data_IF_353950943858
#
_entry.id   IF_353950943858
#
_cell.length_a   1.000
_cell.length_b   1.000
_cell.length_c   1.000
_cell.angle_alpha   90.00
_cell.angle_beta   90.00
_cell.angle_gamma   90.00
#
_symmetry.space_group_name_H-M   'P 1'
#
loop_
_entity.id
_entity.type
_entity.pdbx_description
1 polymer ?
#
# COMPACT_ATOMS: atom_id res chain seq x y z
N UNK A 1 -18.79 -15.20 -29.44
CA UNK A 1 -19.12 -17.00 -29.53
C UNK A 1 -18.35 -17.25 -28.13
N UNK A 2 -19.15 -17.80 -27.10
CA UNK A 2 -19.06 -19.16 -26.29
C UNK A 2 -17.26 -19.24 -25.61
N UNK A 3 -17.92 -18.82 -24.29
CA UNK A 3 -17.15 -19.64 -23.54
C UNK A 3 -16.15 -20.74 -23.71
N UNK A 4 -15.09 -20.74 -22.99
CA UNK A 4 -14.18 -21.75 -22.37
C UNK A 4 -13.19 -21.90 -21.33
N UNK A 5 -13.18 -21.69 -20.29
CA UNK A 5 -12.15 -22.25 -19.13
C UNK A 5 -12.20 -21.32 -17.95
N UNK A 6 -13.04 -22.12 -16.62
CA UNK A 6 -12.22 -23.42 -16.81
C UNK A 6 -13.08 -23.91 -15.30
N UNK A 7 -13.89 -24.95 -16.09
CA UNK A 7 -14.57 -25.75 -14.52
C UNK A 7 -13.55 -26.66 -14.46
N UNK A 8 -13.28 -26.25 -12.53
CA UNK A 8 -12.55 -27.09 -11.86
C UNK A 8 -13.21 -27.26 -10.32
N UNK A 9 -13.21 -27.97 -10.08
CA UNK A 9 -14.20 -28.78 -8.93
C UNK A 9 -14.66 -27.64 -8.35
N UNK A 10 -15.83 -27.32 -7.78
CA UNK A 10 -16.13 -26.40 -6.51
C UNK A 10 -16.26 -26.95 -4.94
N UNK A 11 -15.18 -26.79 -4.45
CA UNK A 11 -14.38 -26.71 -3.28
C UNK A 11 -16.04 -25.73 -2.39
N UNK A 12 -16.27 -25.87 -1.30
CA UNK A 12 -17.39 -24.72 -1.28
C UNK A 12 -16.52 -23.14 -0.58
N UNK A 13 -16.88 -22.31 -1.46
CA UNK A 13 -16.08 -20.86 -1.73
C UNK A 13 -15.95 -20.69 -0.90
N UNK A 14 -14.61 -19.96 -0.65
CA UNK A 14 -13.68 -19.91 0.10
C UNK A 14 -14.28 -18.49 0.61
N UNK A 15 -14.81 -18.25 2.12
CA UNK A 15 -15.51 -16.97 2.89
C UNK A 15 -14.91 -16.97 3.77
N UNK A 16 -14.56 -15.17 4.38
CA UNK A 16 -14.10 -15.17 5.40
C UNK A 16 -15.14 -15.51 6.55
N UNK A 17 -14.46 -15.85 7.29
CA UNK A 17 -15.34 -16.49 8.84
C UNK A 17 -14.94 -15.98 10.05
N UNK A 18 -15.78 -15.37 10.48
CA UNK A 18 -15.16 -14.99 11.94
C UNK A 18 -14.83 -16.60 13.10
N UNK A 19 -13.57 -16.46 12.92
CA UNK A 19 -13.23 -17.77 13.97
C UNK A 19 -13.85 -17.98 15.39
N UNK A 20 -14.09 -19.04 15.55
CA UNK A 20 -14.80 -19.52 16.73
C UNK A 20 -13.64 -18.70 18.48
N UNK A 21 -12.62 -18.92 18.21
CA UNK A 21 -11.62 -18.27 19.12
C UNK A 21 -11.45 -17.19 18.91
N UNK A 22 -11.42 -16.32 17.53
CA UNK A 22 -11.37 -15.09 17.61
C UNK A 22 -11.90 -13.87 18.53
N UNK A 23 -11.21 -13.02 18.71
CA UNK A 23 -11.73 -12.14 19.67
C UNK A 23 -11.27 -10.39 19.10
N UNK A 24 -12.57 -9.37 19.10
CA UNK A 24 -12.53 -8.09 18.51
C UNK A 24 -12.13 -7.32 20.02
N UNK A 25 -11.22 -6.49 20.32
CA UNK A 25 -11.38 -5.77 21.64
C UNK A 25 -10.98 -4.13 21.02
N UNK A 26 -12.39 -3.52 21.39
CA UNK A 26 -12.63 -2.41 20.39
C UNK A 26 -11.76 -1.26 21.87
N UNK A 27 -11.49 -0.08 21.08
CA UNK A 27 -10.42 0.67 21.83
C UNK A 27 -11.32 1.57 23.89
N UNK A 28 -12.15 1.27 23.67
CA UNK A 28 -13.11 1.22 25.05
C UNK A 28 -12.73 0.30 25.71
N UNK A 29 -12.22 -1.04 25.67
CA UNK A 29 -12.19 -2.20 26.03
C UNK A 29 -12.83 -3.14 25.45
N UNK A 30 -14.05 -2.90 24.84
CA UNK A 30 -15.24 -3.90 25.27
C UNK A 30 -14.66 -5.06 24.01
N UNK A 31 -15.27 -6.04 24.72
CA UNK A 31 -14.64 -7.49 24.15
C UNK A 31 -15.55 -8.20 23.16
N UNK A 32 -15.63 -8.74 22.62
CA UNK A 32 -16.63 -9.04 21.27
C UNK A 32 -16.13 -10.65 20.64
N UNK A 33 -16.50 -11.37 21.04
CA UNK A 33 -16.21 -13.02 20.47
C UNK A 33 -16.90 -13.26 19.23
N UNK A 34 -17.05 -14.68 18.97
CA UNK A 34 -17.35 -14.91 17.24
C UNK A 34 -18.80 -14.74 17.71
N UNK A 35 -20.10 -14.38 17.27
CA UNK A 35 -21.12 -14.08 17.18
C UNK A 35 -21.90 -15.16 16.71
N UNK A 36 -22.60 -16.17 17.60
CA UNK A 36 -22.91 -17.43 17.37
C UNK A 36 -24.44 -17.48 16.20
N UNK A 37 -25.25 -16.15 16.83
CA UNK A 37 -26.59 -16.15 16.18
C UNK A 37 -26.70 -14.71 15.82
N UNK A 38 -26.14 -13.43 17.01
CA UNK A 38 -26.28 -12.14 16.30
C UNK A 38 -25.59 -11.27 17.02
N UNK A 39 -25.22 -10.22 16.50
CA UNK A 39 -24.37 -9.15 17.41
C UNK A 39 -25.23 -8.13 18.49
N UNK A 40 -24.73 -7.73 19.28
CA UNK A 40 -25.33 -6.64 19.64
C UNK A 40 -25.55 -5.40 18.69
N UNK A 41 -26.50 -4.56 19.39
CA UNK A 41 -26.76 -3.62 18.17
C UNK A 41 -25.78 -2.07 18.75
N UNK A 42 -24.71 -2.61 20.16
CA UNK A 42 -23.53 -1.57 20.14
C UNK A 42 -22.80 -1.79 19.09
N UNK A 43 -22.42 -3.20 19.52
CA UNK A 43 -20.99 -4.04 18.49
C UNK A 43 -21.27 -4.18 16.95
N UNK A 44 -22.83 -3.48 16.55
CA UNK A 44 -23.00 -3.20 14.74
C UNK A 44 -22.94 -1.95 14.99
N UNK A 45 -22.63 -0.89 15.49
CA UNK A 45 -21.67 0.31 15.22
C UNK A 45 -20.39 0.38 14.63
N UNK A 46 -19.69 -1.23 14.86
CA UNK A 46 -18.37 -1.47 14.70
C UNK A 46 -17.87 -1.37 13.18
N UNK A 47 -17.68 -1.03 11.87
CA UNK A 47 -17.08 -1.41 10.99
C UNK A 47 -17.36 -2.58 10.27
N UNK A 48 -16.37 -3.30 10.58
CA UNK A 48 -15.96 -4.76 10.88
C UNK A 48 -16.79 -5.74 11.76
N UNK A 49 -17.69 -5.13 12.27
CA UNK A 49 -18.97 -6.04 12.61
C UNK A 49 -20.08 -6.29 11.82
N UNK A 50 -19.93 -4.95 11.18
CA UNK A 50 -20.93 -4.86 9.84
C UNK A 50 -20.47 -5.64 8.49
N UNK A 51 -19.22 -5.81 8.39
CA UNK A 51 -18.94 -5.78 7.35
C UNK A 51 -19.12 -7.48 6.97
N UNK A 52 -18.48 -8.31 8.79
CA UNK A 52 -19.61 -9.98 8.16
C UNK A 52 -20.51 -10.48 8.59
N UNK A 53 -21.45 -9.58 9.71
CA UNK A 53 -23.13 -9.44 8.93
C UNK A 53 -23.75 -9.44 7.55
N UNK A 54 -23.01 -8.54 6.72
CA UNK A 54 -23.55 -8.62 5.41
C UNK A 54 -22.61 -9.79 4.42
N UNK A 55 -22.19 -10.21 5.23
CA UNK A 55 -21.08 -11.31 4.57
C UNK A 55 -21.86 -12.82 5.26
N UNK A 56 -21.90 -12.51 5.98
CA UNK A 56 -23.22 -13.93 6.88
C UNK A 56 -24.34 -13.75 6.17
N UNK A 57 -25.17 -12.77 5.35
CA UNK A 57 -26.42 -12.52 5.10
C UNK A 57 -25.94 -12.81 3.43
N UNK A 58 -25.35 -13.27 2.74
CA UNK A 58 -24.73 -13.73 1.65
C UNK A 58 -24.65 -11.75 0.57
N UNK A 59 -24.15 -11.22 1.37
CA UNK A 59 -24.23 -9.60 0.89
C UNK A 59 -22.48 -9.47 0.34
N UNK A 60 -22.17 -8.51 -0.54
CA UNK A 60 -21.13 -8.09 -0.90
C UNK A 60 -20.86 -6.92 -0.22
N UNK A 61 -19.80 -7.20 0.98
CA UNK A 61 -19.79 -5.72 1.87
C UNK A 61 -19.11 -4.58 0.71
N UNK A 62 -18.70 -3.31 1.50
CA UNK A 62 -17.66 -2.84 1.05
C UNK A 62 -17.95 -1.43 2.37
N UNK A 63 -16.73 -1.17 2.92
CA UNK A 63 -16.09 -0.33 3.88
C UNK A 63 -15.43 0.94 3.17
N UNK A 64 -16.81 1.96 2.91
CA UNK A 64 -16.40 3.06 2.34
C UNK A 64 -15.95 3.98 2.76
N UNK A 65 -15.91 5.86 2.39
CA UNK A 65 -15.62 6.64 3.18
C UNK A 65 -16.27 6.95 4.38
N UNK A 66 -15.28 7.15 5.47
CA UNK A 66 -16.18 7.59 6.71
C UNK A 66 -16.32 6.05 7.63
N UNK A 67 -15.97 4.97 6.95
CA UNK A 67 -15.78 3.83 7.64
C UNK A 67 -17.56 3.40 7.13
N UNK A 68 -18.27 3.89 6.62
CA UNK A 68 -19.48 3.56 6.42
C UNK A 68 -19.66 1.98 5.68
N UNK A 69 -20.09 1.15 6.11
CA UNK A 69 -20.54 0.24 5.58
C UNK A 69 -21.53 -0.03 4.82
N UNK A 70 -21.63 -0.85 3.43
CA UNK A 70 -22.83 -0.79 2.36
C UNK A 70 -23.05 -2.09 2.01
N UNK A 71 -24.53 -2.77 1.48
CA UNK A 71 -24.37 -4.41 0.72
C UNK A 71 -24.40 -3.29 -0.61
N UNK A 72 -23.01 -3.61 -1.48
CA UNK A 72 -23.09 -3.56 -3.03
C UNK A 72 -23.82 -4.60 -3.43
N UNK A 73 -24.57 -4.48 -4.48
CA UNK A 73 -25.43 -5.00 -5.26
C UNK A 73 -24.77 -6.03 -6.50
N UNK A 74 -24.49 -7.05 -6.38
CA UNK A 74 -23.61 -7.82 -7.32
C UNK A 74 -24.23 -9.17 -7.96
N UNK A 75 -24.37 -8.92 -9.55
CA UNK A 75 -25.37 -9.46 -10.19
C UNK A 75 -25.26 -11.38 -10.22
N UNK A 76 -23.81 -11.66 -9.45
CA UNK A 76 -23.48 -13.25 -9.40
C UNK A 76 -23.12 -12.84 -7.70
N UNK A 77 -23.63 -13.47 -6.55
CA UNK A 77 -23.25 -13.15 -4.77
C UNK A 77 -22.78 -14.35 -4.93
N UNK A 78 -21.53 -14.14 -5.20
CA UNK A 78 -20.62 -15.55 -4.85
C UNK A 78 -19.80 -14.44 -3.71
N UNK A 79 -19.08 -15.14 -2.96
CA UNK A 79 -18.10 -15.06 -1.81
C UNK A 79 -16.84 -13.91 -2.15
N UNK A 80 -17.34 -12.76 -1.98
CA UNK A 80 -16.51 -11.51 -2.28
C UNK A 80 -16.81 -10.32 -1.57
N UNK A 81 -16.00 -9.35 -1.69
CA UNK A 81 -16.50 -8.29 -1.07
C UNK A 81 -15.68 -7.14 -1.88
N UNK A 82 -15.94 -5.70 -2.18
CA UNK A 82 -15.42 -4.68 -2.14
C UNK A 82 -14.53 -3.49 -1.45
N UNK A 83 -13.68 -3.24 -2.01
CA UNK A 83 -12.71 -2.35 -1.63
C UNK A 83 -12.36 -0.97 -2.17
N UNK A 84 -12.06 -0.19 -1.54
CA UNK A 84 -11.49 1.45 -2.21
C UNK A 84 -10.30 1.38 -2.89
N UNK A 85 -10.15 1.68 -3.81
CA UNK A 85 -8.64 2.19 -4.58
C UNK A 85 -7.89 3.07 -3.78
N UNK A 86 -6.75 3.59 -3.59
CA UNK A 86 -5.68 4.48 -2.63
C UNK A 86 -5.66 6.05 -3.91
N UNK A 87 -6.15 5.83 -4.71
CA UNK A 87 -7.04 7.21 -5.15
C UNK A 87 -5.48 8.38 -5.54
N UNK A 88 -4.44 7.95 -6.45
CA UNK A 88 -2.98 8.83 -6.85
C UNK A 88 -3.59 9.01 -8.07
N UNK A 89 -4.29 8.97 -8.92
CA UNK A 89 -4.68 9.22 -9.73
C UNK A 89 -5.83 9.90 -10.33
N UNK A 90 -6.81 10.25 -9.48
CA UNK A 90 -8.10 10.30 -9.76
C UNK A 90 -9.06 9.80 -8.51
N UNK A 91 -10.15 9.89 -8.07
CA UNK A 91 -11.51 9.76 -7.54
C UNK A 91 -11.16 8.01 -7.00
N UNK A 92 -11.14 7.94 -5.66
CA UNK A 92 -11.44 6.55 -5.32
C UNK A 92 -11.90 5.54 -6.28
N UNK A 93 -11.58 4.28 -6.69
CA UNK A 93 -12.32 3.34 -7.66
C UNK A 93 -13.23 1.88 -6.73
N UNK A 94 -13.90 1.47 -6.81
CA UNK A 94 -14.09 0.11 -6.10
C UNK A 94 -13.83 -1.18 -6.79
N UNK A 95 -13.52 -1.86 -6.11
CA UNK A 95 -12.72 -2.59 -6.61
C UNK A 95 -13.71 -4.00 -6.22
N UNK A 96 -13.78 -4.84 -6.74
CA UNK A 96 -14.30 -6.02 -6.39
C UNK A 96 -13.88 -7.46 -6.20
N UNK A 97 -13.44 -8.18 -5.06
CA UNK A 97 -12.12 -9.03 -5.21
C UNK A 97 -13.28 -10.58 -4.51
N UNK A 98 -12.44 -11.51 -4.66
CA UNK A 98 -13.01 -12.99 -4.11
C UNK A 98 -12.54 -12.49 -2.34
N UNK A 99 -12.96 -13.34 -1.75
CA UNK A 99 -12.71 -13.67 -0.27
C UNK A 99 -11.19 -14.71 -0.33
N UNK A 100 -11.39 -16.02 -1.29
CA UNK A 100 -10.56 -16.60 -1.34
C UNK A 100 -8.87 -15.64 -1.63
N UNK A 101 -9.31 -14.55 -2.58
CA UNK A 101 -7.92 -14.00 -2.86
C UNK A 101 -7.24 -13.32 -1.85
N UNK A 102 -7.73 -12.95 -0.76
CA UNK A 102 -6.99 -12.79 0.78
C UNK A 102 -6.78 -14.16 1.68
N UNK A 103 -7.52 -15.05 1.90
CA UNK A 103 -7.23 -16.40 2.14
C UNK A 103 -6.67 -17.35 1.90
N UNK A 104 -6.11 -17.46 1.15
CA UNK A 104 -4.87 -17.68 0.15
C UNK A 104 -3.85 -17.74 0.97
N UNK A 105 -3.08 -16.16 1.60
CA UNK A 105 -2.21 -15.59 2.33
C UNK A 105 -2.40 -16.06 3.69
N UNK A 106 -3.52 -15.62 4.23
CA UNK A 106 -3.74 -16.24 5.64
C UNK A 106 -3.66 -17.55 6.25
N UNK A 107 -3.37 -18.44 5.79
CA UNK A 107 -2.81 -19.38 6.12
C UNK A 107 -1.27 -19.84 6.17
N UNK A 108 -0.73 -19.17 5.03
CA UNK A 108 0.85 -18.75 4.99
C UNK A 108 1.33 -18.08 6.42
N UNK A 109 1.00 -17.00 6.40
CA UNK A 109 0.87 -16.09 8.00
C UNK A 109 0.27 -16.72 9.02
N UNK A 110 -0.33 -17.74 9.25
CA UNK A 110 -0.84 -18.30 10.22
C UNK A 110 0.52 -19.54 11.03
N UNK A 111 0.61 -20.42 9.90
CA UNK A 111 1.89 -20.41 9.93
C UNK A 111 3.17 -20.10 10.49
N UNK A 112 3.31 -19.03 9.25
CA UNK A 112 4.71 -18.22 9.79
C UNK A 112 4.49 -17.47 11.44
N UNK A 113 3.39 -16.90 11.58
CA UNK A 113 3.39 -16.42 12.88
C UNK A 113 2.90 -17.16 14.44
N UNK A 114 2.32 -18.26 13.97
CA UNK A 114 1.98 -19.02 15.45
C UNK A 114 2.96 -19.87 16.47
N UNK A 115 4.17 -19.61 16.20
CA UNK A 115 4.88 -19.58 17.51
C UNK A 115 5.38 -19.54 18.45
N UNK A 116 4.76 -18.80 19.14
CA UNK A 116 4.55 -17.73 20.47
C UNK A 116 3.67 -17.69 20.77
N UNK A 117 2.36 -18.28 20.85
CA UNK A 117 1.51 -18.51 21.65
C UNK A 117 -0.10 -17.85 20.92
N UNK A 118 -1.49 -16.88 21.90
CA UNK A 118 -2.10 -16.14 21.06
C UNK A 118 -1.25 -15.15 19.90
N UNK A 119 -2.14 -14.99 19.47
CA UNK A 119 -1.30 -13.88 17.96
C UNK A 119 -2.50 -12.78 18.11
N UNK A 120 -2.02 -11.81 18.73
CA UNK A 120 -2.48 -10.52 19.35
C UNK A 120 -2.11 -9.25 18.06
N UNK A 121 -3.18 -9.38 16.96
CA UNK A 121 -3.21 -8.03 16.39
C UNK A 121 -3.50 -6.76 16.37
N UNK A 122 -2.85 -5.96 15.94
CA UNK A 122 -3.34 -4.71 16.02
C UNK A 122 -2.95 -4.01 14.56
N UNK A 123 -3.99 -3.06 14.48
CA UNK A 123 -4.32 -2.17 12.98
C UNK A 123 -3.99 -0.50 13.59
N UNK A 124 -3.24 0.51 12.43
CA UNK A 124 -2.97 1.73 13.18
C UNK A 124 -4.09 2.51 12.19
N UNK A 125 -4.83 2.23 11.04
CA UNK A 125 -5.20 2.65 10.34
C UNK A 125 -7.22 3.13 9.91
N UNK A 126 -7.66 3.33 9.24
CA UNK A 126 -8.98 3.04 9.07
C UNK A 126 -9.30 1.64 8.41
N UNK A 127 -10.60 1.07 8.19
CA UNK A 127 -10.94 0.00 8.02
C UNK A 127 -11.49 0.62 6.38
N UNK A 128 -11.39 1.33 5.93
CA UNK A 128 -11.42 1.94 4.39
C UNK A 128 -10.20 1.60 3.79
N UNK A 129 -8.89 1.51 4.22
CA UNK A 129 -8.04 1.46 3.59
C UNK A 129 -7.73 -0.37 3.68
N UNK A 130 -7.51 -0.71 2.10
CA UNK A 130 -7.17 -2.26 2.06
C UNK A 130 -6.05 -2.94 3.11
N UNK A 131 -5.24 -1.99 3.17
CA UNK A 131 -4.21 -2.75 4.51
C UNK A 131 -4.65 -2.88 5.84
N UNK A 132 -5.05 -1.87 6.33
CA UNK A 132 -6.16 -2.21 7.74
C UNK A 132 -6.85 -3.36 7.53
N UNK A 133 -7.89 -3.04 6.23
CA UNK A 133 -8.97 -4.27 6.28
C UNK A 133 -8.42 -5.73 6.28
N UNK A 134 -7.05 -5.71 5.75
CA UNK A 134 -6.54 -6.94 5.30
C UNK A 134 -6.31 -7.91 6.52
N UNK A 135 -5.44 -6.72 7.85
CA UNK A 135 -5.01 -7.32 9.12
C UNK A 135 -6.06 -7.57 9.92
N UNK A 136 -7.09 -6.33 9.87
CA UNK A 136 -8.51 -6.96 10.55
C UNK A 136 -9.04 -8.68 9.95
N UNK A 137 -9.52 -8.43 9.13
CA UNK A 137 -9.88 -9.93 8.28
C UNK A 137 -8.83 -11.11 8.77
N UNK A 138 -7.68 -11.06 8.18
CA UNK A 138 -6.73 -11.68 8.88
C UNK A 138 -6.73 -12.58 10.26
N UNK A 139 -6.79 -11.61 11.06
CA UNK A 139 -7.11 -11.53 12.48
C UNK A 139 -8.01 -12.77 13.05
N UNK A 140 -9.36 -11.57 12.51
CA UNK A 140 -10.61 -12.53 12.94
C UNK A 140 -10.79 -13.94 12.34
N UNK A 141 -10.18 -14.32 10.82
CA UNK A 141 -10.60 -15.39 10.07
C UNK A 141 -9.33 -16.62 10.94
N UNK A 142 -8.35 -16.17 11.67
CA UNK A 142 -7.16 -17.54 12.06
C UNK A 142 -7.35 -17.75 13.12
N UNK A 143 -8.18 -16.66 14.20
CA UNK A 143 -8.70 -17.14 15.40
C UNK A 143 -7.80 -15.96 16.07
N UNK A 144 -7.18 -15.29 16.02
CA UNK A 144 -6.50 -14.33 16.26
C UNK A 144 -7.27 -13.51 17.44
N UNK A 145 -6.86 -12.49 18.67
CA UNK A 145 -7.13 -11.49 19.21
C UNK A 145 -6.65 -10.06 17.65
N UNK A 146 -7.75 -9.17 17.84
CA UNK A 146 -7.58 -8.24 16.84
C UNK A 146 -7.77 -6.67 17.40
N UNK A 147 -6.93 -5.81 17.31
CA UNK A 147 -7.41 -4.36 18.68
C UNK A 147 -7.28 -3.76 17.42
N UNK A 148 -8.29 -3.04 16.86
CA UNK A 148 -8.93 -1.96 15.84
C UNK A 148 -7.89 -0.45 16.42
N UNK A 149 -7.02 0.29 16.41
CA UNK A 149 -6.31 1.37 16.70
C UNK A 149 -6.53 2.10 15.90
N UNK A 150 -6.94 2.10 14.79
CA UNK A 150 -7.81 3.35 14.06
C UNK A 150 -7.91 4.76 14.98
N UNK A 151 -8.65 5.87 14.24
CA UNK A 151 -8.98 6.64 14.87
C UNK A 151 -8.64 7.43 16.50
N UNK A 152 -7.76 6.83 16.73
CA UNK A 152 -7.09 7.23 18.05
C UNK A 152 -5.93 7.88 17.57
N UNK A 153 -5.06 8.70 19.02
CA UNK A 153 -4.02 9.38 18.86
C UNK A 153 -3.10 8.66 18.66
N UNK A 154 -1.67 9.21 18.47
CA UNK A 154 0.06 8.05 18.42
C UNK A 154 0.13 7.74 19.71
N UNK A 155 -0.32 8.36 20.90
CA UNK A 155 0.02 8.25 21.82
C UNK A 155 -0.89 7.42 22.84
N UNK A 156 -2.22 7.42 22.25
CA UNK A 156 -2.80 5.93 23.07
C UNK A 156 -3.04 4.49 22.02
N UNK A 157 -2.24 4.84 20.66
CA UNK A 157 -2.06 3.68 20.38
C UNK A 157 -1.07 3.08 20.71
N UNK A 158 0.49 3.56 20.94
CA UNK A 158 1.21 3.15 21.99
C UNK A 158 0.68 2.53 23.07
N UNK A 159 0.09 3.52 23.92
CA UNK A 159 -0.17 2.53 25.06
C UNK A 159 -1.04 1.30 25.60
N UNK A 160 -1.96 1.39 24.09
CA UNK A 160 -2.83 0.05 23.67
C UNK A 160 -1.78 -0.98 23.54
N UNK A 161 -0.92 -0.30 22.17
CA UNK A 161 -0.37 -1.91 21.80
C UNK A 161 0.88 -2.68 22.88
N UNK A 162 1.43 -1.43 23.88
CA UNK A 162 1.60 -2.00 25.20
C UNK A 162 0.94 -3.00 26.10
N UNK A 163 0.22 -2.50 26.58
CA UNK A 163 -1.05 -2.90 27.37
C UNK A 163 -1.59 -4.05 26.88
N UNK A 164 -2.04 -4.33 25.65
CA UNK A 164 -2.24 -5.54 25.19
C UNK A 164 -1.24 -6.78 25.11
N UNK A 165 0.28 -6.43 24.64
CA UNK A 165 1.03 -6.76 24.06
C UNK A 165 0.72 -7.50 22.66
N UNK A 166 0.53 -6.60 21.70
CA UNK A 166 0.36 -6.91 20.80
C UNK A 166 1.72 -8.20 19.96
N UNK A 167 1.19 -8.40 19.10
CA UNK A 167 3.17 -9.54 18.74
C UNK A 167 3.00 -9.27 16.99
N UNK A 168 1.61 -8.87 16.43
CA UNK A 168 1.48 -8.97 14.90
C UNK A 168 0.86 -7.31 14.88
N UNK A 169 1.78 -6.19 13.84
CA UNK A 169 1.36 -5.46 13.80
C UNK A 169 1.00 -4.95 11.95
N UNK A 170 -0.45 -4.89 11.49
CA UNK A 170 0.15 -3.59 10.11
C UNK A 170 0.00 -2.41 10.37
N UNK A 171 0.97 -1.99 9.53
CA UNK A 171 1.03 -0.39 9.26
C UNK A 171 1.88 -0.36 8.47
N UNK A 172 1.28 1.32 7.97
CA UNK A 172 2.37 2.35 6.89
C UNK A 172 3.58 2.85 7.36
N UNK A 173 4.67 2.62 6.96
CA UNK A 173 5.83 3.50 7.08
C UNK A 173 5.38 5.26 7.90
N UNK A 174 4.45 5.68 7.34
CA UNK A 174 3.99 7.06 7.98
C UNK A 174 3.38 6.64 9.38
N UNK A 175 2.74 5.71 9.77
CA UNK A 175 2.08 5.61 10.81
C UNK A 175 3.51 5.10 11.89
N UNK A 176 4.23 4.14 11.61
CA UNK A 176 5.45 4.09 12.36
C UNK A 176 5.85 5.08 12.80
N UNK A 177 6.35 6.26 11.88
CA UNK A 177 6.76 7.50 12.16
C UNK A 177 6.22 8.50 13.47
N UNK A 178 4.97 8.63 13.18
CA UNK A 178 3.93 9.06 13.84
C UNK A 178 4.26 8.41 15.06
N UNK A 179 4.41 7.33 15.39
CA UNK A 179 4.00 6.30 16.76
C UNK A 179 5.34 6.36 17.44
N UNK A 180 6.36 6.29 16.52
CA UNK A 180 7.84 6.20 17.17
C UNK A 180 8.12 7.78 17.62
N UNK A 181 7.53 9.19 17.20
CA UNK A 181 7.73 10.56 17.42
C UNK A 181 6.92 10.84 18.84
N UNK A 182 6.15 10.02 19.67
CA UNK A 182 5.82 10.16 20.65
C UNK A 182 6.90 10.20 21.97
N UNK A 183 6.67 11.54 21.96
CA UNK A 183 8.03 12.12 23.26
C UNK A 183 7.33 11.60 24.27
N UNK A 184 8.36 11.39 24.79
CA UNK A 184 8.42 10.73 26.69
C UNK A 184 8.04 9.56 26.75
N UNK A 185 7.98 8.25 26.05
CA UNK A 185 8.89 6.92 26.62
C UNK A 185 9.99 6.55 25.96
N UNK A 186 10.37 6.14 27.44
CA UNK A 186 11.90 5.23 27.04
C UNK A 186 11.64 3.59 27.01
N UNK A 187 10.42 3.36 26.83
CA UNK A 187 9.68 1.83 26.83
C UNK A 187 9.52 1.39 25.45
N UNK A 188 9.64 -0.19 24.85
CA UNK A 188 9.79 -0.42 23.55
C UNK A 188 8.92 -0.78 23.22
N UNK A 189 8.22 -1.52 22.02
CA UNK A 189 7.19 -2.61 21.72
C UNK A 189 7.57 -3.93 21.94
N UNK A 190 7.67 -4.70 23.00
CA UNK A 190 8.74 -5.89 23.48
C UNK A 190 8.04 -7.08 22.92
N UNK A 191 7.03 -6.85 22.95
CA UNK A 191 6.21 -8.10 22.60
C UNK A 191 5.74 -8.22 21.13
N UNK A 192 6.28 -7.62 19.72
CA UNK A 192 6.43 -6.95 18.81
C UNK A 192 7.15 -8.52 17.73
N UNK A 193 6.48 -9.27 17.31
CA UNK A 193 7.26 -10.46 16.64
C UNK A 193 7.42 -10.47 14.83
N UNK A 194 6.36 -9.50 14.62
CA UNK A 194 5.74 -9.62 13.05
C UNK A 194 5.33 -8.07 12.84
N UNK A 195 6.34 -7.36 12.09
CA UNK A 195 5.60 -6.05 11.54
C UNK A 195 5.44 -5.82 10.13
N UNK A 196 4.40 -5.86 9.80
CA UNK A 196 3.82 -5.76 7.82
C UNK A 196 3.52 -4.36 7.72
N UNK A 197 4.40 -4.28 6.41
CA UNK A 197 4.89 -2.12 6.33
C UNK A 197 4.59 -2.50 4.69
N UNK A 198 3.13 -1.78 4.70
CA UNK A 198 2.67 -1.39 3.10
C UNK A 198 2.31 -0.19 2.95
N UNK A 199 2.31 -0.03 1.93
CA UNK A 199 1.74 1.38 1.09
C UNK A 199 2.71 2.70 1.35
N UNK A 200 3.99 1.99 1.07
CA UNK A 200 5.47 3.09 0.98
C UNK A 200 6.58 2.61 1.23
N UNK A 201 7.74 2.75 1.34
CA UNK A 201 9.10 2.66 1.85
C UNK A 201 9.34 3.01 3.18
N UNK A 202 10.01 2.20 3.93
CA UNK A 202 10.45 3.04 4.85
C UNK A 202 11.92 3.33 5.33
N UNK A 203 12.20 4.29 5.51
CA UNK A 203 13.46 5.10 5.58
C UNK A 203 14.16 4.22 6.69
N UNK A 204 15.37 4.18 6.42
CA UNK A 204 16.65 3.48 6.93
C UNK A 204 16.33 3.88 8.79
N UNK A 205 16.40 5.09 8.96
CA UNK A 205 16.30 5.85 10.28
C UNK A 205 15.12 5.52 11.28
N UNK A 206 13.66 5.38 10.54
CA UNK A 206 12.66 4.94 11.18
C UNK A 206 12.93 3.30 11.72
N UNK A 207 13.59 2.47 10.57
CA UNK A 207 13.86 1.34 10.30
C UNK A 207 14.18 0.80 11.83
N UNK A 208 15.82 1.76 11.91
CA UNK A 208 16.46 1.31 13.10
C UNK A 208 15.80 1.69 14.05
N UNK A 209 14.96 3.20 14.62
CA UNK A 209 14.17 3.12 15.78
C UNK A 209 13.31 2.35 16.18
N UNK A 210 12.74 1.68 15.17
CA UNK A 210 11.97 0.95 15.50
C UNK A 210 12.77 -0.42 15.78
N UNK A 211 13.66 -0.79 14.83
CA UNK A 211 14.56 -2.02 15.67
C UNK A 211 14.61 -1.95 16.92
N UNK A 212 14.92 -1.04 17.72
CA UNK A 212 15.38 -0.60 19.15
C UNK A 212 14.49 -0.37 19.63
N UNK A 213 12.99 -0.27 19.68
CA UNK A 213 12.38 -0.60 20.19
C UNK A 213 11.29 -2.00 20.11
N UNK A 214 11.27 -2.54 19.14
CA UNK A 214 10.94 -3.98 18.95
C UNK A 214 11.96 -5.06 18.56
N UNK A 215 13.21 -5.21 19.35
CA UNK A 215 14.09 -5.56 18.82
C UNK A 215 14.16 -7.37 18.38
N UNK A 216 12.91 -8.09 18.36
CA UNK A 216 12.52 -9.63 18.21
C UNK A 216 11.45 -9.45 17.04
N UNK A 217 11.32 -7.97 17.01
CA UNK A 217 10.05 -8.14 15.46
C UNK A 217 10.74 -8.12 14.57
N UNK A 218 10.33 -9.10 13.50
CA UNK A 218 10.95 -9.46 11.84
C UNK A 218 9.86 -8.04 11.15
N UNK A 219 10.60 -7.06 10.43
CA UNK A 219 9.84 -6.15 10.10
C UNK A 219 9.70 -6.49 8.63
N UNK A 220 8.83 -6.84 7.72
CA UNK A 220 8.62 -6.98 6.36
C UNK A 220 7.96 -6.00 5.75
N UNK A 221 8.53 -5.42 5.08
CA UNK A 221 7.79 -4.45 3.53
C UNK A 221 7.56 -5.42 2.65
N UNK A 222 6.55 -4.91 2.23
CA UNK A 222 5.78 -5.70 1.09
C UNK A 222 5.16 -4.82 0.05
N UNK A 223 5.36 -5.08 -1.28
CA UNK A 223 4.89 -3.94 -2.23
C UNK A 223 3.41 -5.08 -2.92
N UNK A 224 2.46 -3.82 -2.64
CA UNK A 224 1.32 -4.37 -3.41
C UNK A 224 0.65 -3.38 -3.35
N UNK A 225 -0.70 -3.55 -4.85
CA UNK A 225 -1.79 -2.79 -5.17
C UNK A 225 -3.31 -3.42 -4.48
N UNK A 226 -4.11 -2.63 -4.30
CA UNK A 226 -5.64 -2.80 -4.02
C UNK A 226 -5.95 -4.04 -5.16
N UNK A 227 -5.89 -3.38 -6.22
CA UNK A 227 -5.97 -4.84 -7.35
C UNK A 227 -5.19 -6.63 -6.92
N UNK A 228 -4.10 -6.35 -6.75
CA UNK A 228 -2.74 -7.52 -6.70
C UNK A 228 -2.84 -8.09 -5.16
N UNK A 229 -3.09 -7.17 -3.98
CA UNK A 229 -2.89 -7.44 -2.70
C UNK A 229 -1.16 -7.67 -2.59
N UNK A 230 -0.27 -8.83 -1.90
CA UNK A 230 0.77 -8.85 -1.91
C UNK A 230 1.45 -8.94 -3.61
N UNK A 231 2.23 -8.49 -3.85
CA UNK A 231 3.15 -8.42 -5.27
C UNK A 231 4.39 -8.77 -4.44
N UNK A 232 5.02 -8.27 -4.01
CA UNK A 232 6.76 -8.56 -3.24
C UNK A 232 6.71 -8.38 -2.17
N UNK A 233 7.51 -9.28 -1.29
CA UNK A 233 8.08 -8.73 -0.19
C UNK A 233 9.89 -8.74 -0.04
N UNK A 234 9.88 -8.21 0.95
CA UNK A 234 10.95 -7.66 1.68
C UNK A 234 11.53 -9.05 2.59
N UNK A 235 12.85 -9.63 2.77
CA UNK A 235 13.79 -10.67 3.45
C UNK A 235 14.72 -9.57 4.17
N UNK A 236 15.46 -10.53 5.12
CA UNK A 236 17.12 -10.05 5.79
C UNK A 236 17.95 -9.46 4.96
N UNK A 237 17.60 -10.10 3.71
CA UNK A 237 18.91 -9.95 2.52
C UNK A 237 18.14 -8.81 1.25
N UNK A 238 17.32 -8.58 1.46
CA UNK A 238 16.65 -7.24 0.60
C UNK A 238 17.65 -6.05 0.64
N UNK A 239 18.26 -6.26 -0.78
CA UNK A 239 19.06 -4.51 -0.99
C UNK A 239 18.41 -3.36 -0.88
N UNK A 240 18.71 -2.21 -0.42
CA UNK A 240 18.53 -1.02 -0.46
C UNK A 240 17.59 -0.70 -1.70
N UNK A 241 16.93 -0.17 -1.92
CA UNK A 241 15.85 0.15 -2.87
C UNK A 241 15.11 -0.61 -3.73
N UNK A 242 15.26 -1.96 -3.09
CA UNK A 242 14.50 -3.26 -3.96
C UNK A 242 12.85 -3.07 -3.08
N UNK A 243 11.95 -3.65 -3.31
CA UNK A 243 10.58 -4.17 -2.80
C UNK A 243 10.46 -5.15 -2.55
N UNK A 244 11.50 -6.08 -2.67
CA UNK A 244 12.12 -7.44 -2.18
C UNK A 244 11.75 -8.54 -3.82
N UNK A 245 11.44 -9.52 -3.10
CA UNK A 245 11.11 -10.94 -4.06
C UNK A 245 9.46 -10.73 -4.39
N UNK A 246 9.32 -11.65 -5.38
CA UNK A 246 8.04 -12.26 -5.79
C UNK A 246 7.53 -13.11 -4.48
N UNK A 247 6.16 -12.48 -4.01
CA UNK A 247 5.42 -13.21 -2.89
C UNK A 247 5.28 -14.53 -3.16
N UNK A 248 4.87 -15.20 -1.97
CA UNK A 248 4.73 -16.74 -2.54
C UNK A 248 3.74 -16.80 -3.49
N UNK A 249 3.80 -17.35 -4.53
CA UNK A 249 2.66 -18.08 -5.50
C UNK A 249 2.28 -17.07 -6.32
N UNK A 250 3.52 -15.82 -6.81
CA UNK A 250 3.17 -14.26 -7.38
C UNK A 250 4.39 -15.20 -8.04
N UNK A 251 3.87 -15.15 -9.68
CA UNK A 251 4.87 -15.13 -10.62
C UNK A 251 5.19 -13.06 -11.38
N UNK A 252 6.43 -13.25 -11.67
CA UNK A 252 6.48 -11.93 -12.44
C UNK A 252 7.38 -12.17 -13.64
N UNK A 253 6.77 -11.15 -14.70
CA UNK A 253 6.91 -11.08 -15.87
C UNK A 253 7.61 -9.34 -16.26
N UNK A 254 8.68 -8.74 -16.65
CA UNK A 254 9.04 -7.49 -17.50
C UNK A 254 8.54 -7.59 -18.84
N UNK A 255 8.04 -6.46 -19.05
CA UNK A 255 7.60 -6.27 -20.55
C UNK A 255 7.71 -5.27 -21.55
N UNK A 256 8.43 -4.79 -22.20
CA UNK A 256 8.55 -3.75 -23.24
C UNK A 256 7.04 -3.30 -23.81
N UNK A 257 6.88 -2.56 -24.21
CA UNK A 257 6.19 -1.56 -24.87
C UNK A 257 4.98 -2.45 -25.57
N UNK A 258 6.10 -2.91 -26.37
CA UNK A 258 4.99 -4.30 -27.20
C UNK A 258 4.51 -5.78 -26.94
N UNK A 259 5.00 -5.95 -25.85
CA UNK A 259 4.24 -7.19 -24.60
C UNK A 259 5.58 -7.97 -24.95
N UNK A 260 6.89 -7.74 -25.34
CA UNK A 260 8.15 -9.21 -25.19
C UNK A 260 8.65 -8.90 -23.76
N UNK A 261 9.54 -9.98 -23.65
CA UNK A 261 9.41 -10.32 -22.42
C UNK A 261 11.10 -9.16 -22.56
N UNK A 262 11.57 -8.50 -21.11
CA UNK A 262 12.19 -7.60 -20.96
C UNK A 262 13.84 -8.51 -21.15
N UNK A 263 14.69 -7.95 -21.47
CA UNK A 263 16.61 -8.13 -21.13
C UNK A 263 16.48 -8.15 -19.08
N UNK A 264 17.16 -9.05 -18.52
CA UNK A 264 17.80 -8.97 -17.12
C UNK A 264 17.85 -7.52 -16.77
N UNK A 265 17.66 -6.78 -16.12
CA UNK A 265 18.42 -5.46 -15.25
C UNK A 265 17.17 -4.03 -16.23
N UNK A 266 16.42 -4.79 -17.38
CA UNK A 266 15.56 -3.87 -17.81
C UNK A 266 14.33 -2.92 -17.79
N UNK A 267 14.26 -1.93 -17.48
CA UNK A 267 13.30 -1.37 -17.29
C UNK A 267 12.43 -1.81 -18.22
N UNK A 268 10.66 -2.11 -17.53
CA UNK A 268 9.44 -2.20 -18.52
C UNK A 268 8.32 -2.16 -17.86
N UNK A 269 6.98 -2.89 -17.98
CA UNK A 269 6.01 -2.47 -17.49
C UNK A 269 6.31 -4.29 -16.70
N UNK A 270 5.79 -3.83 -15.56
CA UNK A 270 5.51 -5.05 -14.32
C UNK A 270 4.26 -6.16 -14.79
N UNK A 271 3.97 -7.07 -15.20
CA UNK A 271 3.02 -7.71 -15.37
C UNK A 271 2.89 -9.10 -14.10
N UNK A 272 1.94 -9.74 -13.75
CA UNK A 272 1.99 -10.73 -12.35
C UNK A 272 0.95 -11.75 -13.24
N UNK A 273 1.58 -12.56 -12.45
CA UNK A 273 0.16 -14.11 -12.27
C UNK A 273 0.06 -14.17 -10.74
N UNK A 274 -1.08 -14.20 -10.63
CA UNK A 274 -1.38 -14.31 -8.63
C UNK A 274 -2.42 -14.85 -8.11
N UNK A 275 -2.81 -15.68 -7.59
CA UNK A 275 -4.06 -15.98 -6.57
C UNK A 275 -4.93 -14.58 -5.71
N UNK A 276 -3.67 -13.28 -5.74
CA UNK A 276 -4.38 -12.55 -4.97
C UNK A 276 -5.03 -11.58 -5.97
N UNK A 277 -4.84 -11.69 -7.37
CA UNK A 277 -5.85 -10.55 -7.70
C UNK A 277 -6.96 -10.21 -7.48
N UNK A 278 -7.82 -9.28 -7.99
CA UNK A 278 -8.86 -8.93 -7.67
C UNK A 278 -9.68 -9.13 -8.77
N UNK A 279 -11.11 -9.26 -8.73
CA UNK A 279 -12.00 -9.82 -10.20
C UNK A 279 -12.27 -9.18 -11.36
N UNK A 280 -12.54 -7.23 -10.59
CA UNK A 280 -12.63 -6.57 -11.75
C UNK A 280 -13.05 -4.99 -10.79
N UNK A 281 -13.27 -4.31 -11.67
CA UNK A 281 -14.08 -2.97 -10.99
C UNK A 281 -15.43 -2.59 -11.35
N UNK A 282 -15.83 -2.08 -10.31
CA UNK A 282 -17.01 -2.08 -10.25
C UNK A 282 -17.73 -0.96 -10.49
N UNK A 283 -16.73 0.29 -10.51
CA UNK A 283 -17.29 1.56 -10.93
C UNK A 283 -16.21 1.96 -11.48
N UNK A 284 -16.01 2.87 -12.48
CA UNK A 284 -14.92 3.12 -13.60
C UNK A 284 -14.03 2.18 -14.11
N UNK A 285 -12.59 2.50 -14.44
CA UNK A 285 -11.80 1.59 -14.78
C UNK A 285 -10.49 2.25 -14.65
N UNK A 286 -9.31 1.70 -14.40
CA UNK A 286 -7.97 2.02 -14.74
C UNK A 286 -7.26 1.96 -16.22
N UNK A 287 -6.84 2.46 -16.45
CA UNK A 287 -6.52 2.02 -18.14
C UNK A 287 -5.21 1.86 -17.88
N UNK A 288 -3.89 1.75 -17.02
CA UNK A 288 -3.41 1.36 -16.65
C UNK A 288 -3.19 -0.22 -16.15
N UNK A 289 -4.18 -0.83 -15.87
CA UNK A 289 -4.37 -2.01 -15.56
C UNK A 289 -5.32 -3.14 -16.67
N UNK A 290 -3.88 -3.81 -17.26
CA UNK A 290 -4.31 -4.79 -18.46
C UNK A 290 -3.87 -6.26 -18.28
N UNK A 291 -5.61 -6.74 -18.10
CA UNK A 291 -5.33 -8.18 -18.69
C UNK A 291 -5.08 -8.50 -19.95
N UNK A 292 -3.96 -9.74 -19.93
CA UNK A 292 -3.84 -10.60 -21.10
C UNK A 292 -3.33 -11.75 -20.74
N UNK A 293 -4.27 -12.95 -21.42
CA UNK A 293 -4.41 -13.59 -20.42
C UNK A 293 -4.57 -14.15 -19.02
N UNK A 294 -3.88 -14.74 -18.28
CA UNK A 294 -3.73 -14.86 -17.07
C UNK A 294 -2.80 -13.91 -16.11
N UNK A 295 -2.28 -13.03 -17.04
CA UNK A 295 -1.23 -11.94 -16.64
C UNK A 295 -2.30 -10.33 -16.40
N UNK A 296 -1.72 -9.54 -15.39
CA UNK A 296 -2.39 -8.88 -14.90
C UNK A 296 -1.08 -7.48 -14.75
N UNK A 297 -1.06 -6.15 -15.99
CA UNK A 297 -0.21 -5.36 -14.94
C UNK A 297 -0.92 -4.24 -14.51
N UNK A 298 0.07 -3.88 -13.74
CA UNK A 298 -0.47 -2.67 -13.26
C UNK A 298 0.10 -1.69 -13.28
N UNK A 299 0.24 -0.97 -14.44
CA UNK A 299 0.73 0.23 -14.67
C UNK A 299 1.98 0.97 -13.90
N UNK A 300 2.84 0.00 -12.85
CA UNK A 300 3.97 0.47 -12.57
C UNK A 300 5.27 -0.35 -13.19
N UNK A 301 6.00 0.37 -13.59
CA UNK A 301 7.60 0.27 -14.00
C UNK A 301 8.80 -0.21 -13.35
N UNK A 302 9.44 -1.55 -13.82
CA UNK A 302 10.26 -1.93 -12.61
C UNK A 302 11.34 -3.02 -13.47
N UNK A 303 11.85 -3.54 -12.84
CA UNK A 303 12.97 -4.27 -13.40
C UNK A 303 13.68 -5.31 -12.54
N UNK A 304 13.54 -6.16 -12.62
CA UNK A 304 14.45 -7.34 -12.03
C UNK A 304 15.97 -7.62 -12.31
N UNK A 305 16.34 -7.85 -10.93
CA UNK A 305 17.94 -7.95 -11.06
C UNK A 305 18.04 -9.89 -11.12
N UNK A 306 19.76 -9.47 -11.83
CA UNK A 306 19.79 -11.48 -11.52
C UNK A 306 19.35 -12.34 -10.46
N UNK A 307 19.17 -11.61 -9.19
CA UNK A 307 18.89 -13.05 -7.81
C UNK A 307 17.53 -12.34 -7.71
N UNK A 308 16.49 -12.07 -9.00
CA UNK A 308 15.11 -11.71 -8.63
C UNK A 308 14.36 -10.63 -7.68
N UNK A 309 15.26 -9.57 -7.11
CA UNK A 309 14.72 -8.33 -6.32
C UNK A 309 13.92 -7.62 -7.11
N UNK A 310 12.89 -7.13 -7.20
CA UNK A 310 12.23 -6.50 -7.74
C UNK A 310 12.49 -4.54 -7.18
N UNK A 311 12.61 -4.27 -8.22
CA UNK A 311 13.30 -2.86 -8.07
C UNK A 311 11.94 -1.61 -9.02
N UNK A 312 11.44 -0.65 -8.52
CA UNK A 312 10.15 -0.25 -9.08
C UNK A 312 10.72 1.26 -9.62
N UNK A 313 10.42 1.87 -10.69
CA UNK A 313 10.96 3.04 -11.29
C UNK A 313 10.31 4.09 -11.60
N UNK A 314 9.17 4.08 -11.18
CA UNK A 314 7.48 4.52 -11.34
C UNK A 314 6.81 4.60 -12.07
N UNK A 315 5.44 5.00 -12.31
CA UNK A 315 4.43 4.44 -12.74
C UNK A 315 4.34 5.42 -14.35
N UNK A 316 3.73 4.28 -15.03
CA UNK A 316 3.57 4.48 -16.80
C UNK A 316 2.87 5.65 -16.91
N UNK A 317 1.77 6.02 -16.43
CA UNK A 317 0.80 7.31 -16.71
C UNK A 317 1.56 8.35 -15.93
N UNK A 318 3.05 8.38 -15.90
CA UNK A 318 3.47 9.71 -15.07
C UNK A 318 4.95 9.59 -15.84
N UNK A 319 5.10 8.57 -16.95
CA UNK A 319 6.87 8.56 -17.55
C UNK A 319 5.76 9.82 -18.50
N UNK A 320 7.40 10.60 -19.33
CA UNK A 320 7.01 11.66 -20.09
C UNK A 320 8.68 11.33 -20.97
N UNK A 321 8.60 11.67 -21.95
CA UNK A 321 9.43 12.28 -22.88
C UNK A 321 10.91 13.46 -22.48
N UNK A 322 11.67 13.66 -22.32
CA UNK A 322 12.59 14.45 -22.64
C UNK A 322 14.21 13.91 -23.79
N UNK A 323 14.14 14.92 -24.74
CA UNK A 323 15.29 14.37 -25.60
C UNK A 323 15.11 12.87 -26.30
N UNK A 324 14.04 12.45 -26.45
CA UNK A 324 14.15 11.20 -26.58
C UNK A 324 14.29 10.34 -25.53
N UNK A 325 14.41 10.43 -24.80
CA UNK A 325 14.60 9.63 -23.62
C UNK A 325 13.23 9.10 -22.50
N UNK A 326 12.70 8.52 -22.24
CA UNK A 326 12.19 8.21 -20.89
C UNK A 326 12.53 8.59 -19.83
N UNK A 327 11.55 9.56 -19.44
CA UNK A 327 12.03 9.69 -17.95
C UNK A 327 10.66 9.68 -16.54
N UNK A 328 11.44 8.98 -15.76
CA UNK A 328 10.35 8.60 -14.67
C UNK A 328 11.00 9.23 -13.49
N UNK A 329 9.08 10.33 -13.22
CA UNK A 329 9.54 11.80 -12.10
C UNK A 329 9.90 10.31 -10.67
N UNK A 330 8.77 9.75 -10.44
CA UNK A 330 9.29 9.29 -9.36
C UNK A 330 10.64 8.88 -8.92
N UNK A 331 11.90 8.31 -10.05
CA UNK A 331 12.95 8.13 -9.56
C UNK A 331 13.55 9.30 -9.23
N UNK A 332 12.93 10.12 -9.79
CA UNK A 332 14.01 11.80 -9.65
C UNK A 332 13.38 12.74 -8.29
N UNK A 333 11.97 12.09 -8.34
CA UNK A 333 11.73 12.25 -6.42
C UNK A 333 11.93 11.89 -5.37
N UNK A 334 12.38 10.95 -5.52
CA UNK A 334 13.12 10.07 -4.51
C UNK A 334 14.15 10.09 -4.09
N UNK A 335 15.23 10.82 -4.99
CA UNK A 335 16.40 11.17 -4.89
C UNK A 335 16.69 12.24 -4.29
N UNK A 336 16.09 13.09 -4.57
CA UNK A 336 15.79 14.81 -4.09
C UNK A 336 14.81 14.81 -2.75
N UNK A 337 14.27 13.71 -2.45
CA UNK A 337 13.68 13.73 -1.54
C UNK A 337 15.19 13.12 -0.11
N UNK A 338 15.86 12.11 -0.38
CA UNK A 338 17.26 12.07 0.21
C UNK A 338 18.07 13.46 0.60
N UNK A 339 17.58 14.41 0.22
CA UNK A 339 18.68 15.85 0.69
C UNK A 339 17.70 16.21 1.37
N UNK A 340 18.70 16.16 2.81
CA UNK A 340 18.69 17.20 4.18
C UNK A 340 17.75 17.86 3.98
N UNK A 341 17.59 19.49 3.34
CA UNK A 341 17.28 20.26 3.01
C UNK A 341 16.02 20.22 2.32
N UNK A 342 15.06 19.29 1.97
CA UNK A 342 14.35 19.08 1.37
C UNK A 342 13.08 17.88 2.25
N UNK A 343 11.85 18.70 1.79
CA UNK A 343 10.47 18.31 2.54
C UNK A 343 9.62 17.23 1.87
N UNK A 344 9.66 18.27 0.34
CA UNK A 344 8.96 17.04 -0.76
C UNK A 344 9.47 17.78 -1.89
N UNK A 345 9.07 16.74 -2.84
CA UNK A 345 9.64 17.11 -4.09
C UNK A 345 8.81 16.32 -5.34
N UNK A 346 8.19 17.02 -6.19
CA UNK A 346 7.13 16.45 -7.17
C UNK A 346 7.92 17.16 -8.68
N UNK A 347 7.85 16.34 -9.44
CA UNK A 347 8.84 16.23 -10.90
C UNK A 347 7.75 16.19 -11.81
N UNK A 348 7.96 17.08 -12.89
CA UNK A 348 6.88 16.86 -14.69
C UNK A 348 8.14 17.36 -15.53
N UNK A 349 7.08 17.08 -16.57
CA UNK A 349 7.70 18.07 -18.01
C UNK A 349 7.29 19.75 -17.98
N UNK A 350 7.83 19.94 -18.20
CA UNK A 350 7.35 21.43 -19.12
C UNK A 350 7.65 21.29 -20.86
N UNK A 351 6.99 22.23 -21.48
CA UNK A 351 7.19 22.09 -22.91
C UNK A 351 8.69 23.10 -23.35
N UNK A 352 9.72 22.36 -23.95
CA UNK A 352 10.64 23.27 -24.13
C UNK A 352 10.47 23.19 -25.70
N UNK A 353 10.75 24.75 -26.52
CA UNK A 353 11.43 24.56 -27.60
C UNK A 353 12.42 23.66 -28.45
N UNK A 354 13.35 23.65 -27.79
CA UNK A 354 14.48 22.57 -28.21
C UNK A 354 14.75 21.39 -28.35
N UNK A 355 13.84 20.58 -26.77
CA UNK A 355 14.21 19.57 -26.26
C UNK A 355 12.97 18.74 -26.26
N UNK A 356 11.87 19.41 -26.94
CA UNK A 356 10.12 18.71 -26.69
C UNK A 356 10.11 19.33 -25.42
N UNK A 357 10.45 19.13 -24.13
CA UNK A 357 10.39 19.19 -22.88
C UNK A 357 11.48 19.18 -22.15
N UNK A 358 11.69 19.78 -20.65
CA UNK A 358 12.72 19.69 -19.50
C UNK A 358 11.80 19.21 -18.14
N UNK A 359 12.50 18.85 -17.81
CA UNK A 359 12.28 18.44 -16.30
C UNK A 359 12.10 19.50 -15.02
N UNK A 360 11.04 19.81 -14.93
CA UNK A 360 10.86 20.66 -13.51
C UNK A 360 10.82 20.14 -12.19
N UNK A 361 11.27 20.87 -11.18
CA UNK A 361 10.80 19.89 -9.67
C UNK A 361 10.14 21.33 -9.00
N UNK A 362 9.08 20.73 -8.74
CA UNK A 362 8.83 21.76 -7.28
C UNK A 362 9.30 20.80 -6.02
N UNK A 363 9.44 22.09 -5.51
CA UNK A 363 10.37 21.63 -4.31
C UNK A 363 9.68 22.18 -2.80
N UNK A 364 9.14 21.72 -1.76
CA UNK A 364 9.00 22.41 -0.22
C UNK A 364 10.15 21.97 0.45
N UNK A 365 10.92 22.85 0.51
CA UNK A 365 12.43 23.05 1.46
C UNK A 365 12.19 23.32 2.95
N UNK A 366 12.69 22.30 3.93
CA UNK A 366 12.45 22.84 5.13
C UNK A 366 12.56 23.52 5.80
N UNK A 367 13.51 24.58 5.08
CA UNK A 367 14.06 25.71 5.50
C UNK A 367 12.99 26.79 5.19
N UNK A 368 11.99 26.87 4.36
CA UNK A 368 11.39 27.69 3.26
C UNK A 368 12.25 28.32 1.98
N UNK A 369 13.55 27.78 2.03
CA UNK A 369 14.18 28.30 1.03
C UNK A 369 14.89 27.17 0.36
N UNK A 370 15.17 27.07 -1.11
CA UNK A 370 15.93 26.27 -1.50
C UNK A 370 17.18 26.00 -1.07
N UNK A 371 17.85 24.80 -0.64
CA UNK A 371 19.35 24.46 -0.50
C UNK A 371 20.15 24.65 -2.03
N UNK A 372 21.21 25.63 -1.13
CA UNK A 372 22.03 26.52 -2.11
C UNK A 372 23.01 25.32 -2.79
N UNK A 373 23.01 24.30 -2.01
CA UNK A 373 23.74 23.22 -2.47
C UNK A 373 22.72 21.81 -3.21
N UNK A 374 21.78 22.23 -3.45
CA UNK A 374 20.65 21.05 -4.23
C UNK A 374 20.63 20.89 -5.50
N UNK A 375 21.49 21.83 -6.26
CA UNK A 375 21.83 21.72 -8.10
C UNK A 375 23.49 20.41 -7.77
N UNK A 376 23.94 21.17 -7.19
CA UNK A 376 25.51 20.47 -6.58
C UNK A 376 24.75 18.75 -6.67
N UNK A 377 24.14 18.65 -5.39
CA UNK A 377 23.42 17.45 -5.15
C UNK A 377 23.00 16.15 -5.79
N UNK A 378 21.89 17.42 -6.52
CA UNK A 378 21.23 16.65 -8.11
C UNK A 378 22.62 16.00 -8.73
N UNK A 379 23.24 17.10 -9.11
CA UNK A 379 24.40 16.57 -10.44
C UNK A 379 25.54 15.45 -9.99
N UNK A 380 25.86 15.07 -8.59
CA UNK A 380 26.34 14.15 -8.21
C UNK A 380 25.23 12.67 -7.83
N UNK A 381 24.10 12.89 -7.31
CA UNK A 381 23.41 11.75 -7.39
C UNK A 381 22.47 11.28 -8.68
N UNK A 382 22.03 12.27 -9.55
CA UNK A 382 21.37 11.88 -10.71
C UNK A 382 22.13 12.28 -12.15
N UNK A 383 21.74 10.76 -12.71
CA UNK A 383 22.17 11.12 -14.21
C UNK A 383 22.14 12.34 -14.99
N UNK A 384 22.78 12.80 -16.26
CA UNK A 384 22.87 14.38 -16.66
C UNK A 384 21.19 14.67 -17.22
N UNK A 385 21.33 13.23 -17.68
CA UNK A 385 19.27 13.67 -18.59
C UNK A 385 18.35 13.61 -17.97
N UNK A 386 19.10 13.15 -16.14
CA UNK A 386 17.62 13.41 -14.88
C UNK A 386 17.03 14.16 -14.26
N UNK A 387 18.36 15.30 -14.47
CA UNK A 387 18.43 16.57 -13.89
C UNK A 387 17.33 17.42 -14.02
N UNK A 388 16.80 17.65 -12.58
CA UNK A 388 16.19 19.12 -13.04
C UNK A 388 16.35 20.12 -13.56
N UNK A 389 15.95 20.89 -15.01
CA UNK A 389 16.13 21.90 -15.34
C UNK A 389 16.08 23.13 -14.71
N UNK A 390 14.91 23.03 -13.97
CA UNK A 390 14.05 24.07 -12.93
C UNK A 390 14.10 23.77 -11.46
N UNK A 391 13.84 24.36 -10.78
CA UNK A 391 13.46 23.99 -9.31
C UNK A 391 12.24 24.97 -8.81
N UNK A 392 11.31 25.27 -8.60
CA UNK A 392 10.50 26.25 -8.22
C UNK A 392 10.00 25.41 -6.92
N UNK A 393 10.06 26.52 -5.87
CA UNK A 393 10.11 26.82 -4.36
C UNK A 393 7.94 26.99 -4.21
N UNK A 394 8.04 26.01 -3.10
CA UNK A 394 6.62 26.14 -3.28
C UNK A 394 6.29 25.30 -1.47
N UNK A 395 6.24 26.28 -0.75
CA UNK A 395 5.48 25.68 0.61
C UNK A 395 4.67 24.53 1.21
N UNK A 396 4.61 23.27 1.65
CA UNK A 396 4.43 22.35 1.40
C UNK A 396 2.77 22.51 1.83
N UNK A 397 2.57 23.67 2.64
CA UNK A 397 0.95 23.80 2.74
C UNK A 397 0.17 24.78 1.66
N UNK A 398 0.59 24.83 0.89
CA UNK A 398 0.23 25.52 -0.36
C UNK A 398 0.26 24.52 -1.45
N UNK A 399 0.46 23.21 -1.38
CA UNK A 399 0.09 22.46 -2.68
C UNK A 399 -1.22 21.96 -2.58
N UNK A 400 -2.11 21.61 -3.74
CA UNK A 400 -3.16 21.47 -3.53
C UNK A 400 -2.93 20.02 -3.59
N UNK A 401 -4.27 19.38 -2.75
CA UNK A 401 -4.20 18.26 -2.46
C UNK A 401 -5.61 17.60 -2.83
N UNK A 402 -5.24 16.06 -3.24
CA UNK A 402 -7.39 15.41 -3.15
C UNK A 402 -7.38 15.28 -1.51
N UNK A 403 -9.00 14.67 -2.02
CA UNK A 403 -9.66 13.90 -0.98
C UNK A 403 -8.84 13.41 -0.70
N UNK A 404 -7.69 12.23 -0.84
CA UNK A 404 -7.05 11.37 -0.67
C UNK A 404 -5.68 11.63 0.26
N UNK A 405 -5.55 12.94 0.50
CA UNK A 405 -4.58 13.43 1.41
C UNK A 405 -3.41 13.17 0.46
N UNK A 406 -3.53 13.02 -1.11
CA UNK A 406 -2.01 13.41 -1.39
C UNK A 406 -1.74 14.69 -2.66
N UNK A 407 -0.82 15.02 -2.82
CA UNK A 407 -0.53 15.76 -3.56
C UNK A 407 -1.41 15.16 -4.89
N UNK A 408 -2.27 16.73 -5.55
CA UNK A 408 -2.97 17.47 -6.89
C UNK A 408 -1.88 17.28 -7.62
N UNK A 409 -0.86 16.34 -8.84
CA UNK A 409 -0.02 16.85 -9.57
C UNK A 409 -0.90 17.35 -10.35
N UNK A 410 -1.57 17.60 -10.85
CA UNK A 410 -2.64 18.07 -12.06
C UNK A 410 -2.51 19.87 -11.89
N UNK A 411 -3.08 19.94 -10.62
CA UNK A 411 -2.74 21.36 -9.95
C UNK A 411 -1.12 21.61 -9.61
N UNK A 412 -0.59 21.00 -9.33
CA UNK A 412 0.69 21.68 -9.03
C UNK A 412 1.39 22.21 -10.27
N UNK A 413 1.13 21.26 -11.69
CA UNK A 413 1.59 21.17 -13.09
C UNK A 413 1.34 22.24 -13.52
N UNK A 414 0.20 22.95 -13.10
CA UNK A 414 -0.89 23.82 -13.68
C UNK A 414 -0.38 25.40 -13.11
N UNK A 415 0.48 25.18 -11.56
CA UNK A 415 0.79 26.69 -11.02
C UNK A 415 1.74 26.62 -11.43
N UNK A 416 3.06 25.98 -11.97
CA UNK A 416 4.01 25.97 -12.76
C UNK A 416 4.40 26.69 -13.58
N UNK A 417 3.17 26.10 -14.14
CA UNK A 417 2.98 26.57 -15.94
C UNK A 417 2.40 28.48 -15.76
N UNK A 418 1.60 28.75 -14.88
CA UNK A 418 1.34 30.28 -14.59
C UNK A 418 2.55 30.74 -13.74
N UNK A 419 3.35 30.32 -13.04
CA UNK A 419 4.54 31.13 -12.47
C UNK A 419 5.70 30.90 -13.40
N UNK A 420 5.48 31.06 -14.86
CA UNK A 420 6.46 31.44 -15.48
C UNK A 420 5.98 32.55 -17.03
#
# INVERSE_FOLDING_TARGET
MLNAHASKNSLPEARFRWHINAQLILPDGTCLDEPQHHLPTAAMMHPICRFFDLLNRQSTPLIGAAERVEAVLVANANSGFCAMSGGTTGPPKVIQRSCASWIETFHLHARRFAKQGPLRYATLGDLQHSLTLYGAIEALHIGAIYHPLGGISPRRQLSKLQSARVNVLYATPTQIRLLLNVKRQKSGLEALRHVMLGGGALDQETRAQLKRWAPAAEITEFFGTSEASFICASDRDTPLGSVGRPYPGVELAIRDAQGAPCQSASAGNIWLRSPYVFSKYRSGADPDIIWRDDWLSIGEIGYLDPQGYLYLKGRRARAFQVADQTVYPEAIEAKLSQHSGIEAAVVFDCPDAKRGAVIVAVVAARSGALPKDLQAWASHHLPLRARPAKYVLKPLAQWPILNSGKPDLQALKRLCREAE
#
